data_IF_891162826589
#
_entry.id   IF_891162826589
#
_cell.length_a   1.000
_cell.length_b   1.000
_cell.length_c   1.000
_cell.angle_alpha   90.00
_cell.angle_beta   90.00
_cell.angle_gamma   90.00
#
_symmetry.space_group_name_H-M   'P 1'
#
loop_
_entity.id
_entity.type
_entity.pdbx_description
1 polymer ?
#
# COMPACT_ATOMS: atom_id res chain seq x y z
N UNK A 1 -1.40 7.65 -13.06
CA UNK A 1 -1.70 7.20 -11.67
C UNK A 1 -1.39 5.93 -11.61
N UNK A 2 -1.68 5.44 -10.26
CA UNK A 2 -1.91 3.83 -10.25
C UNK A 2 -2.61 3.47 -8.82
N UNK A 3 -3.07 2.40 -8.83
CA UNK A 3 -3.79 1.21 -7.48
C UNK A 3 -3.08 0.63 -7.27
N UNK A 4 -2.51 0.77 -5.46
CA UNK A 4 -1.73 -0.54 -4.54
C UNK A 4 -3.00 -1.15 -3.75
N UNK A 5 -3.14 -2.37 -4.20
CA UNK A 5 -4.12 -3.25 -3.53
C UNK A 5 -3.01 -3.79 -2.77
N UNK A 6 -3.86 -4.49 -1.70
CA UNK A 6 -2.75 -5.11 -0.13
C UNK A 6 -4.41 -5.81 0.30
N UNK A 7 -4.20 -7.60 -0.14
CA UNK A 7 -5.20 -8.20 0.06
C UNK A 7 -4.63 -9.00 1.91
N UNK A 8 -5.75 -8.48 2.73
CA UNK A 8 -5.33 -8.31 4.12
C UNK A 8 -5.35 -10.32 4.59
N UNK A 9 -5.89 -11.12 3.78
CA UNK A 9 -6.34 -12.81 3.89
C UNK A 9 -4.68 -13.05 3.77
N UNK A 10 -4.22 -12.52 2.63
CA UNK A 10 -2.83 -12.92 2.28
C UNK A 10 -1.65 -12.26 2.75
N UNK A 11 -1.91 -11.47 3.83
CA UNK A 11 -1.03 -10.82 4.22
C UNK A 11 -0.15 -11.43 5.44
N UNK A 12 0.53 -11.71 5.84
CA UNK A 12 1.19 -12.52 6.89
C UNK A 12 2.26 -11.58 7.75
N UNK A 13 2.36 -10.30 8.09
CA UNK A 13 3.06 -9.61 8.38
C UNK A 13 4.31 -9.43 8.36
N UNK A 14 5.07 -10.14 7.35
CA UNK A 14 6.44 -10.11 7.10
C UNK A 14 7.16 -8.90 6.87
N UNK A 15 6.25 -7.73 6.39
CA UNK A 15 6.95 -6.75 6.22
C UNK A 15 8.17 -6.04 5.38
N UNK A 16 8.21 -6.78 4.19
CA UNK A 16 9.05 -6.62 3.33
C UNK A 16 9.06 -5.30 2.45
N UNK A 17 7.41 -5.26 2.56
CA UNK A 17 7.04 -4.36 1.38
C UNK A 17 7.60 -2.92 2.44
N UNK A 18 7.29 -2.70 3.46
CA UNK A 18 7.95 -1.08 4.20
C UNK A 18 9.26 -1.06 3.90
N UNK A 19 10.46 -1.98 3.96
CA UNK A 19 11.65 -1.71 3.67
C UNK A 19 11.67 -1.09 2.26
N UNK A 20 10.99 -1.30 1.16
CA UNK A 20 10.79 -0.75 -0.18
C UNK A 20 10.49 0.59 -0.33
N UNK A 21 9.28 0.76 0.07
CA UNK A 21 8.05 2.10 0.04
C UNK A 21 7.96 2.34 1.34
N UNK A 22 8.25 3.24 1.78
CA UNK A 22 8.16 3.95 3.04
C UNK A 22 6.44 4.39 3.51
N UNK A 23 6.09 4.25 2.56
CA UNK A 23 4.73 4.20 2.23
C UNK A 23 3.79 3.29 2.99
N UNK A 24 4.18 2.45 2.92
CA UNK A 24 3.72 1.06 3.86
C UNK A 24 3.98 1.11 5.10
N UNK A 25 3.08 1.13 5.73
CA UNK A 25 3.07 0.84 7.64
C UNK A 25 2.34 -0.33 7.77
N UNK A 26 2.83 -0.34 8.70
CA UNK A 26 2.12 -1.70 9.96
C UNK A 26 0.59 -0.62 10.73
N UNK A 27 -0.67 -1.33 10.21
CA UNK A 27 -1.53 -1.35 10.47
C UNK A 27 -1.60 -1.64 12.09
N UNK A 28 -2.08 -0.64 13.11
CA UNK A 28 -2.29 -0.93 14.47
C UNK A 28 -3.01 -1.57 15.17
N UNK A 29 -4.33 -2.31 14.52
CA UNK A 29 -5.27 -3.04 14.85
C UNK A 29 -5.05 -4.22 14.78
N UNK A 30 -4.59 -4.59 13.02
CA UNK A 30 -4.26 -5.77 12.89
C UNK A 30 -3.00 -6.92 12.87
N UNK A 31 -1.88 -5.33 12.90
CA UNK A 31 -0.67 -6.07 12.29
C UNK A 31 -0.21 -6.16 11.10
N UNK A 32 -0.69 -5.93 10.51
CA UNK A 32 -0.90 -6.04 8.66
C UNK A 32 -0.71 -5.16 8.23
N UNK A 33 -0.02 -5.40 6.73
CA UNK A 33 0.23 -3.98 5.88
C UNK A 33 -0.58 -3.17 5.34
N UNK A 34 -0.73 -1.71 6.13
CA UNK A 34 -1.66 -0.59 5.52
C UNK A 34 -0.91 0.63 4.66
N UNK A 35 -1.47 1.34 4.15
CA UNK A 35 -0.93 2.69 3.79
C UNK A 35 -1.35 3.66 4.70
N UNK A 36 0.05 4.30 4.89
CA UNK A 36 0.05 5.72 5.56
C UNK A 36 -0.11 7.44 4.90
N UNK A 37 -1.45 7.70 4.69
CA UNK A 37 -1.73 9.03 3.83
C UNK A 37 -0.84 10.40 4.60
N UNK A 38 0.08 10.00 5.56
CA UNK A 38 0.97 10.83 6.13
C UNK A 38 1.92 10.36 5.72
N UNK A 39 2.98 9.19 5.54
CA UNK A 39 3.71 9.01 5.10
C UNK A 39 5.25 10.09 4.27
N UNK A 40 6.34 9.82 4.78
CA UNK A 40 6.94 10.88 3.79
C UNK A 40 7.72 9.68 2.59
N UNK A 41 7.44 10.57 1.34
CA UNK A 41 6.82 11.98 0.58
C UNK A 41 5.02 11.58 0.88
N UNK A 42 4.63 12.31 1.48
CA UNK A 42 2.87 12.28 1.37
C UNK A 42 2.28 12.33 0.16
N UNK A 43 1.45 10.67 0.12
CA UNK A 43 0.76 10.79 -1.36
C UNK A 43 -0.06 11.84 -1.63
N UNK A 44 -0.80 12.41 -3.05
CA UNK A 44 -1.30 13.11 -3.24
C UNK A 44 -1.94 14.03 -2.67
N UNK A 45 -2.03 15.15 -2.12
CA UNK A 45 -3.03 16.25 -1.10
C UNK A 45 -4.46 15.36 -1.65
N UNK A 46 -5.16 14.95 -0.98
CA UNK A 46 -6.74 14.62 -0.74
C UNK A 46 -6.80 12.71 -1.06
N UNK A 47 -5.54 12.52 -0.05
CA UNK A 47 -4.97 10.55 -0.12
C UNK A 47 -6.55 10.62 1.06
N UNK A 48 -6.88 11.17 1.71
CA UNK A 48 -7.40 10.87 2.90
C UNK A 48 -9.04 11.33 2.38
N UNK A 49 -9.17 11.81 1.15
CA UNK A 49 -10.54 12.29 0.65
C UNK A 49 -10.97 10.80 0.20
N UNK A 50 -10.56 9.67 0.74
CA UNK A 50 -11.09 8.25 0.28
C UNK A 50 -10.47 7.80 -0.61
N UNK A 51 -9.09 7.92 -1.17
CA UNK A 51 -8.09 7.15 -2.15
C UNK A 51 -7.77 5.98 -0.78
N UNK A 52 -6.96 6.20 -0.36
CA UNK A 52 -7.03 4.78 0.65
C UNK A 52 -8.51 4.10 1.11
N UNK A 53 -8.53 3.28 1.21
CA UNK A 53 -9.95 2.33 1.93
C UNK A 53 -9.51 1.09 1.75
N UNK A 54 -10.85 0.58 3.18
CA UNK A 54 -10.96 -1.19 3.33
C UNK A 54 -12.29 -1.13 2.50
N UNK A 55 -12.00 -2.30 1.75
CA UNK A 55 -13.18 -3.15 1.00
C UNK A 55 -12.99 -4.16 1.15
N UNK A 56 -14.24 -4.86 1.44
CA UNK A 56 -13.79 -6.47 1.18
C UNK A 56 -12.69 -6.98 1.99
N UNK A 57 -12.15 -6.87 2.86
CA UNK A 57 -10.72 -7.20 3.28
C UNK A 57 -9.46 -7.01 2.71
N UNK A 58 -9.69 -6.12 1.72
CA UNK A 58 -8.29 -4.69 1.17
C UNK A 58 -8.39 -3.54 1.52
N UNK A 59 -6.79 -3.57 1.71
CA UNK A 59 -6.91 -1.79 1.37
C UNK A 59 -6.51 -1.78 -0.06
N UNK A 60 -7.01 -0.51 -0.74
CA UNK A 60 -6.85 -0.17 -1.66
C UNK A 60 -6.37 1.63 -1.84
N UNK A 61 -5.25 1.71 -2.08
CA UNK A 61 -4.77 3.06 -2.02
C UNK A 61 -4.71 3.77 -3.65
N UNK A 62 -5.23 4.92 -4.03
CA UNK A 62 -4.81 5.35 -5.51
C UNK A 62 -3.85 6.70 -5.29
N UNK A 63 -2.45 6.57 -6.32
CA UNK A 63 -2.09 7.33 -6.32
C UNK A 63 -1.39 8.05 -7.48
N UNK A 64 -1.19 9.92 -7.15
CA UNK A 64 -1.25 10.34 -8.63
C UNK A 64 0.58 11.05 -8.42
N UNK A 65 1.33 9.93 -7.88
CA UNK A 65 2.51 10.66 -7.94
C UNK A 65 3.44 9.68 -9.14
N UNK A 66 5.02 9.94 -9.54
CA UNK A 66 5.47 9.17 -10.39
C UNK A 66 6.40 8.46 -9.73
N UNK A 67 5.76 7.76 -8.35
CA UNK A 67 6.78 6.35 -7.83
C UNK A 67 6.17 5.10 -8.21
N UNK A 68 5.20 4.92 -9.19
CA UNK A 68 4.36 3.88 -9.25
C UNK A 68 5.93 2.03 -9.30
N UNK A 69 7.11 2.80 -9.33
CA UNK A 69 8.06 1.24 -9.96
C UNK A 69 8.56 1.26 -8.13
N UNK A 70 8.44 1.98 -7.44
CA UNK A 70 8.42 1.95 -5.84
C UNK A 70 7.52 0.65 -5.30
N UNK A 71 6.41 1.00 -6.09
CA UNK A 71 5.26 0.59 -5.66
C UNK A 71 5.22 -0.82 -6.12
N UNK A 72 6.07 -1.17 -7.11
CA UNK A 72 5.82 -2.75 -7.92
C UNK A 72 7.42 -3.13 -7.47
N UNK A 73 8.22 -2.50 -6.52
CA UNK A 73 9.18 -3.17 -6.05
C UNK A 73 8.79 -3.46 -4.92
N UNK A 74 8.08 -2.92 -3.82
CA UNK A 74 7.68 -3.40 -2.23
C UNK A 74 6.86 -4.35 -2.79
N UNK A 75 5.95 -4.66 -3.68
CA UNK A 75 4.81 -5.56 -4.36
C UNK A 75 5.55 -7.07 -4.82
N UNK A 76 7.17 -6.74 -5.44
CA UNK A 76 7.71 -7.85 -5.63
C UNK A 76 8.75 -7.97 -4.53
N UNK A 77 8.61 -7.74 -3.26
CA UNK A 77 8.82 -7.90 -2.13
C UNK A 77 7.98 -8.91 -0.89
N UNK A 78 6.80 -8.72 -1.51
CA UNK A 78 6.40 -9.46 -0.61
C UNK A 78 5.77 -10.50 -1.05
N UNK A 79 6.54 -11.96 -0.10
CA UNK A 79 6.68 -13.21 -0.50
C UNK A 79 5.24 -13.91 -0.64
N UNK A 80 4.04 -13.60 0.11
CA UNK A 80 2.39 -14.13 -0.01
C UNK A 80 1.95 -13.66 -1.48
N UNK A 81 2.18 -12.68 -2.22
CA UNK A 81 2.19 -11.62 -3.16
C UNK A 81 0.93 -11.28 -2.24
N UNK A 82 0.84 -10.54 -1.10
CA UNK A 82 -0.87 -10.12 -0.86
C UNK A 82 -0.71 -8.74 -1.79
N UNK A 83 -0.08 -8.08 -2.03
CA UNK A 83 0.15 -6.26 -2.92
C UNK A 83 -0.10 -6.73 -4.59
N UNK A 84 -0.62 -5.67 -4.93
CA UNK A 84 -0.94 -5.90 -6.44
C UNK A 84 -0.81 -3.94 -6.96
N UNK A 85 -0.57 -3.63 -7.61
CA UNK A 85 -0.09 -2.78 -8.38
C UNK A 85 -0.38 -2.59 -9.87
N UNK A 86 -1.43 -1.60 -10.16
CA UNK A 86 -2.29 -1.32 -11.63
C UNK A 86 -1.95 0.11 -11.87
N UNK A 87 -1.61 0.34 -13.29
CA UNK A 87 -1.87 1.50 -13.92
C UNK A 87 -3.41 2.04 -14.08
N UNK A 88 -3.95 3.16 -13.98
CA UNK A 88 -5.27 3.75 -13.86
C UNK A 88 -5.24 4.88 -14.70
#
# INVERSE_FOLDING_TARGET
>A
MYRVTIDKDACDGIFACLTRDPRFVEDDDDGLATVDPAADPVPPAGSDDGRIREEDGKIVAEFDDDRADEAREAAAACPPNAITVEDI
#
